data_IF_301940690315
#
_entry.id   IF_301940690315
#
_cell.length_a   1.000
_cell.length_b   1.000
_cell.length_c   1.000
_cell.angle_alpha   90.00
_cell.angle_beta   90.00
_cell.angle_gamma   90.00
#
_symmetry.space_group_name_H-M   'P 1'
#
loop_
_entity.id
_entity.type
_entity.pdbx_description
1 polymer ?
#
# COMPACT_ATOMS: atom_id res chain seq x y z
N UNK A 1 27.45 12.20 8.90
CA UNK A 1 27.31 13.24 9.17
C UNK A 1 28.36 14.14 9.55
N UNK A 2 28.26 15.35 9.02
CA UNK A 2 29.45 16.30 8.87
C UNK A 2 30.09 16.70 10.50
N UNK A 3 30.94 17.18 10.87
CA UNK A 3 31.06 17.64 12.25
C UNK A 3 31.13 18.98 12.05
N UNK A 4 31.28 19.89 10.71
CA UNK A 4 31.08 21.12 10.60
C UNK A 4 29.27 21.69 10.95
N UNK A 5 28.49 20.77 10.46
CA UNK A 5 27.29 20.85 10.89
C UNK A 5 26.75 20.56 12.67
N UNK A 6 27.37 19.67 13.37
CA UNK A 6 26.99 19.10 14.48
C UNK A 6 27.98 19.76 15.58
N UNK A 7 29.11 20.15 15.20
CA UNK A 7 29.18 20.87 16.18
C UNK A 7 30.64 21.68 15.70
N UNK A 8 29.86 22.91 15.22
CA UNK A 8 30.53 24.01 14.42
C UNK A 8 32.05 24.51 15.03
N UNK A 9 31.91 24.80 16.87
CA UNK A 9 33.09 25.28 17.42
C UNK A 9 33.86 24.40 17.51
N UNK A 10 33.76 22.85 17.93
CA UNK A 10 34.75 21.76 17.64
C UNK A 10 35.25 21.65 16.38
N UNK A 11 34.43 22.10 15.53
CA UNK A 11 35.26 21.90 14.09
C UNK A 11 36.29 22.98 13.95
N UNK A 12 35.96 24.35 14.00
CA UNK A 12 36.88 25.57 14.13
C UNK A 12 38.31 25.27 14.20
N UNK A 13 37.89 24.23 16.04
CA UNK A 13 39.52 24.17 16.48
C UNK A 13 39.96 22.95 15.79
N UNK A 14 39.76 22.21 14.93
CA UNK A 14 40.23 20.85 14.15
C UNK A 14 40.99 21.50 13.07
N UNK A 15 42.37 21.01 13.07
CA UNK A 15 43.47 21.86 12.56
C UNK A 15 43.51 21.27 10.71
N UNK A 16 42.97 20.09 10.66
CA UNK A 16 42.47 19.89 9.76
C UNK A 16 41.10 19.49 9.41
N UNK A 17 40.51 20.15 8.55
CA UNK A 17 38.97 20.17 8.13
C UNK A 17 38.43 19.38 7.52
N UNK A 18 38.91 18.22 6.69
CA UNK A 18 38.63 17.61 5.76
C UNK A 18 38.84 15.74 6.45
N UNK A 19 39.46 15.99 7.45
CA UNK A 19 40.23 14.52 8.02
C UNK A 19 39.17 13.51 8.45
N UNK A 20 39.10 12.40 8.18
CA UNK A 20 37.89 11.13 8.57
C UNK A 20 37.91 10.84 9.87
N UNK A 21 36.52 10.02 10.14
CA UNK A 21 36.66 9.40 11.28
C UNK A 21 38.04 8.95 11.58
N UNK A 22 38.59 8.07 10.64
CA UNK A 22 39.30 6.86 11.38
C UNK A 22 40.88 7.79 11.66
N UNK A 23 40.81 8.37 10.88
CA UNK A 23 42.27 9.54 11.09
C UNK A 23 42.64 10.08 12.76
N UNK A 24 41.14 9.78 13.46
CA UNK A 24 41.07 10.61 14.66
C UNK A 24 40.97 9.34 16.15
N UNK A 25 40.34 8.05 15.45
CA UNK A 25 40.10 7.01 16.35
C UNK A 25 41.82 6.17 16.40
N UNK A 26 41.99 5.48 17.24
CA UNK A 26 43.15 4.68 17.57
C UNK A 26 42.75 3.79 18.46
N UNK A 27 43.80 2.56 18.38
CA UNK A 27 43.11 1.50 19.63
C UNK A 27 43.45 2.25 21.09
N UNK A 28 44.17 3.30 21.73
CA UNK A 28 43.97 4.15 22.85
C UNK A 28 43.01 4.53 23.10
N UNK A 29 41.88 5.22 22.16
CA UNK A 29 40.98 6.44 22.34
C UNK A 29 40.71 7.37 20.79
N UNK A 30 40.83 8.51 21.27
CA UNK A 30 41.16 9.85 20.33
C UNK A 30 42.28 10.31 20.08
N UNK A 31 42.75 10.32 19.08
CA UNK A 31 43.55 11.12 18.81
C UNK A 31 43.04 12.63 17.85
N UNK A 32 42.76 13.79 18.47
CA UNK A 32 42.21 14.83 18.37
C UNK A 32 43.61 15.82 17.74
N UNK A 33 42.91 16.37 16.70
CA UNK A 33 44.54 17.93 16.34
C UNK A 33 44.08 19.08 16.24
N UNK A 34 43.35 19.01 17.75
CA UNK A 34 42.82 20.63 17.93
C UNK A 34 44.18 21.67 17.97
N UNK A 35 43.96 23.01 17.27
CA UNK A 35 44.68 24.38 17.11
C UNK A 35 44.75 24.94 18.48
N UNK A 36 44.04 24.44 19.33
CA UNK A 36 43.56 25.17 20.39
C UNK A 36 42.74 24.05 21.40
N UNK A 37 43.15 23.59 22.34
CA UNK A 37 42.30 23.46 23.73
C UNK A 37 41.05 23.16 23.76
N UNK A 38 39.69 22.30 23.19
CA UNK A 38 38.58 22.93 23.82
C UNK A 38 38.20 23.32 24.81
N UNK A 39 39.02 22.74 25.91
CA UNK A 39 38.52 23.29 27.37
C UNK A 39 38.45 24.62 27.48
N UNK A 40 39.68 25.53 26.77
CA UNK A 40 39.68 26.74 27.18
C UNK A 40 38.57 27.26 26.61
N UNK A 41 37.59 27.46 25.77
CA UNK A 41 36.69 27.90 25.17
C UNK A 41 34.97 26.72 25.98
N UNK A 42 35.41 26.41 27.06
CA UNK A 42 34.04 25.47 27.84
C UNK A 42 33.24 24.20 26.85
N UNK A 43 34.25 23.78 25.93
CA UNK A 43 33.64 23.25 24.71
C UNK A 43 34.06 21.53 25.09
N UNK A 44 33.63 20.98 26.32
CA UNK A 44 34.00 19.80 27.31
C UNK A 44 32.98 18.46 26.97
N UNK A 45 31.67 19.70 26.85
CA UNK A 45 30.38 19.22 26.80
C UNK A 45 30.17 18.73 25.66
N UNK A 46 30.57 19.16 24.42
CA UNK A 46 30.38 19.14 23.24
C UNK A 46 31.64 18.07 22.76
N UNK A 47 32.69 18.07 23.12
CA UNK A 47 33.84 16.81 22.62
C UNK A 47 33.58 15.74 23.34
N UNK A 48 32.59 15.43 24.66
CA UNK A 48 32.13 14.37 25.54
C UNK A 48 31.36 13.69 24.52
N UNK A 49 30.62 14.55 24.26
CA UNK A 49 28.74 14.20 23.27
C UNK A 49 29.64 13.52 22.22
N UNK A 50 30.55 14.15 21.46
CA UNK A 50 30.81 13.82 20.09
C UNK A 50 31.64 12.50 20.07
N UNK A 51 32.03 12.25 21.04
CA UNK A 51 32.93 10.80 21.62
C UNK A 51 32.26 10.15 21.67
N UNK A 52 30.93 10.17 22.11
CA UNK A 52 29.84 8.88 22.79
C UNK A 52 29.23 8.49 21.45
N UNK A 53 29.04 10.06 20.61
CA UNK A 53 28.23 9.34 19.21
C UNK A 53 29.76 8.80 17.96
N UNK A 54 30.83 8.86 18.30
CA UNK A 54 31.98 7.99 17.64
C UNK A 54 32.34 6.90 18.45
N UNK A 55 32.17 6.31 19.25
CA UNK A 55 32.22 5.03 20.37
C UNK A 55 31.89 3.98 19.50
N UNK A 56 30.40 3.96 19.03
CA UNK A 56 30.08 3.09 18.21
C UNK A 56 30.39 2.57 17.09
N UNK A 57 31.34 3.19 16.28
CA UNK A 57 32.01 3.18 15.18
C UNK A 57 32.79 1.98 14.89
N UNK A 58 32.73 1.29 14.62
CA UNK A 58 33.94 0.02 13.80
C UNK A 58 34.49 0.06 12.51
N UNK A 59 36.02 0.49 13.00
CA UNK A 59 36.42 0.43 11.79
C UNK A 59 37.03 -0.73 11.09
N UNK A 60 36.82 -1.06 9.35
CA UNK A 60 37.06 -2.14 9.02
C UNK A 60 38.08 -1.58 7.44
N UNK A 61 39.42 -2.48 7.59
CA UNK A 61 40.34 -2.19 6.32
C UNK A 61 39.36 -2.09 4.82
N UNK A 62 37.97 -2.55 4.79
CA UNK A 62 37.53 -2.01 3.71
C UNK A 62 37.35 -0.63 3.39
N UNK A 63 36.58 -0.02 1.95
CA UNK A 63 36.36 0.81 1.69
C UNK A 63 34.52 1.23 2.62
N UNK A 64 34.47 2.59 2.24
CA UNK A 64 33.06 2.67 3.25
C UNK A 64 31.85 2.46 2.47
N UNK A 65 30.77 1.87 2.73
CA UNK A 65 29.62 1.39 2.09
C UNK A 65 28.65 2.42 2.63
N UNK A 66 27.26 2.33 1.89
CA UNK A 66 25.55 2.75 2.66
C UNK A 66 25.23 1.50 3.29
N UNK A 67 24.58 1.55 4.15
CA UNK A 67 24.10 0.24 5.15
C UNK A 67 22.72 1.10 5.06
N UNK A 68 21.62 0.10 5.05
CA UNK A 68 20.34 0.59 4.95
C UNK A 68 19.52 0.02 6.33
N UNK A 69 19.46 0.48 7.73
CA UNK A 69 18.78 0.16 8.39
C UNK A 69 17.51 -0.70 8.54
N UNK A 70 16.87 -0.53 7.24
CA UNK A 70 15.19 -1.31 6.81
C UNK A 70 15.34 -2.73 7.14
N UNK A 71 16.74 -3.51 6.97
CA UNK A 71 17.00 -4.87 7.37
C UNK A 71 17.82 -5.53 7.86
N UNK A 72 18.07 -6.44 8.60
CA UNK A 72 19.48 -6.48 9.48
C UNK A 72 20.27 -7.23 8.49
N UNK A 73 20.11 -6.74 6.91
CA UNK A 73 21.27 -7.14 5.73
C UNK A 73 22.10 -6.15 5.34
N UNK A 74 21.57 -5.33 5.77
CA UNK A 74 22.05 -4.05 5.63
C UNK A 74 21.84 -2.88 4.08
N UNK A 75 21.16 -3.94 3.45
CA UNK A 75 20.79 -3.66 1.82
C UNK A 75 19.26 -2.75 1.85
N UNK A 76 19.33 -1.94 0.89
CA UNK A 76 18.59 -1.24 0.80
C UNK A 76 17.65 -1.79 -0.29
N UNK A 77 16.24 -1.80 -0.13
CA UNK A 77 15.25 -2.56 -1.33
C UNK A 77 14.24 -1.90 -1.24
N UNK A 78 13.39 -1.41 -2.41
CA UNK A 78 12.41 -0.70 -2.24
C UNK A 78 11.00 -1.54 -1.67
N UNK A 79 11.18 -2.78 -1.54
CA UNK A 79 9.57 -3.74 -1.14
C UNK A 79 9.72 -3.71 0.29
N UNK A 80 11.01 -3.67 1.44
CA UNK A 80 11.59 -3.42 2.72
C UNK A 80 10.63 -2.04 2.80
N UNK A 81 11.08 -0.86 2.33
CA UNK A 81 11.11 0.74 2.22
C UNK A 81 9.06 0.68 2.32
N UNK A 82 8.73 0.08 1.46
CA UNK A 82 7.42 0.36 0.78
C UNK A 82 6.42 -0.43 2.26
N UNK A 83 6.76 -1.72 2.79
CA UNK A 83 6.30 -2.43 3.60
C UNK A 83 6.62 -1.32 5.43
N UNK A 84 7.41 -0.61 5.23
CA UNK A 84 7.73 0.04 6.79
C UNK A 84 7.11 1.54 6.66
N UNK A 85 7.07 2.29 4.86
CA UNK A 85 6.19 3.08 5.27
C UNK A 85 4.78 2.44 5.18
N UNK A 86 4.04 1.96 4.34
CA UNK A 86 2.64 1.14 4.84
C UNK A 86 2.68 0.69 6.16
N UNK A 87 3.66 0.52 7.02
CA UNK A 87 2.90 0.54 8.22
C UNK A 87 3.12 1.50 9.05
N UNK A 88 3.50 2.94 8.93
CA UNK A 88 3.87 4.13 9.43
C UNK A 88 2.86 4.84 8.87
N UNK A 89 2.20 4.74 7.69
CA UNK A 89 1.44 5.80 7.02
C UNK A 89 0.06 5.60 7.16
N UNK A 90 -0.08 3.81 7.64
CA UNK A 90 -1.53 3.29 7.48
C UNK A 90 -1.97 2.91 8.63
N UNK A 91 -1.23 3.60 9.99
CA UNK A 91 -1.11 3.18 11.57
C UNK A 91 -2.87 4.28 11.71
N UNK A 92 -3.07 5.25 10.69
CA UNK A 92 -4.39 5.86 11.21
C UNK A 92 -5.88 5.26 10.56
N UNK A 93 -5.56 4.58 10.00
CA UNK A 93 -6.86 3.57 9.24
C UNK A 93 -6.82 2.59 9.54
N UNK A 94 -7.64 1.61 9.75
CA UNK A 94 -7.89 0.10 10.26
C UNK A 94 -6.98 -0.53 9.16
N UNK A 95 -5.92 -1.41 9.78
CA UNK A 95 -5.05 -2.28 8.56
C UNK A 95 -5.72 -3.51 7.82
N UNK A 96 -5.99 -2.74 6.90
CA UNK A 96 -6.29 -3.81 5.85
C UNK A 96 -5.57 -3.85 4.74
N UNK A 97 -5.12 -4.91 4.53
CA UNK A 97 -4.24 -5.26 3.99
C UNK A 97 -4.79 -5.53 2.51
N UNK A 98 -3.86 -4.99 1.96
CA UNK A 98 -4.15 -4.60 0.06
C UNK A 98 -3.45 -5.61 -0.25
N UNK A 99 -3.93 -6.93 -1.22
CA UNK A 99 -2.74 -8.07 -1.49
C UNK A 99 -2.81 -7.63 -3.07
N UNK A 100 -1.16 -7.14 -3.22
CA UNK A 100 -0.88 -6.67 -4.77
C UNK A 100 -0.55 -8.24 -5.36
N UNK A 101 -0.94 -8.72 -6.53
CA UNK A 101 -1.50 -10.03 -7.28
C UNK A 101 -0.99 -9.52 -8.80
N UNK A 102 0.29 -10.46 -9.23
CA UNK A 102 0.22 -9.90 -10.66
C UNK A 102 -0.87 -10.46 -11.69
N UNK A 103 -1.84 -11.74 -11.13
CA UNK A 103 -2.87 -11.96 -11.52
C UNK A 103 -3.91 -10.41 -11.72
N UNK A 104 -3.63 -9.73 -11.33
CA UNK A 104 -4.54 -8.81 -11.18
C UNK A 104 -3.83 -7.49 -11.91
N UNK A 105 -4.99 -6.91 -13.21
CA UNK A 105 -4.04 -5.36 -13.46
C UNK A 105 -3.63 -4.23 -12.41
N UNK A 106 -2.80 -4.02 -12.73
CA UNK A 106 -2.03 -2.81 -11.67
C UNK A 106 -3.07 -2.04 -11.82
N UNK A 107 -3.58 -1.42 -12.22
CA UNK A 107 -4.50 -0.23 -12.54
C UNK A 107 -6.00 -0.63 -11.34
N UNK A 108 -6.32 -1.79 -11.61
CA UNK A 108 -7.27 -2.24 -10.93
C UNK A 108 -6.74 -2.36 -9.01
N UNK A 109 -5.85 -3.28 -9.03
CA UNK A 109 -5.27 -3.04 -7.44
C UNK A 109 -5.21 -1.36 -7.15
N UNK A 110 -4.38 -0.72 -8.05
CA UNK A 110 -4.24 1.11 -7.44
C UNK A 110 -5.53 1.23 -7.27
N UNK A 111 -6.66 1.19 -7.98
CA UNK A 111 -8.10 1.31 -8.01
C UNK A 111 -8.43 0.99 -6.29
N UNK A 112 -8.57 -0.31 -6.09
CA UNK A 112 -8.84 -1.07 -4.99
C UNK A 112 -8.27 -0.29 -3.54
N UNK A 113 -7.50 0.04 -3.84
CA UNK A 113 -6.20 0.70 -2.65
C UNK A 113 -6.60 2.30 -2.33
N UNK A 114 -7.00 2.69 -3.48
CA UNK A 114 -7.56 4.42 -3.39
C UNK A 114 -8.92 4.13 -2.53
N UNK A 115 -9.90 2.85 -3.19
CA UNK A 115 -10.94 2.93 -2.70
C UNK A 115 -11.14 2.61 -1.09
N UNK A 116 -10.58 1.92 -1.26
CA UNK A 116 -10.38 1.12 0.45
C UNK A 116 -10.01 2.69 1.57
N UNK A 117 -9.13 3.57 0.82
CA UNK A 117 -9.01 4.80 1.65
C UNK A 117 -9.96 5.91 1.34
N UNK A 118 -11.30 5.45 0.90
CA UNK A 118 -12.52 5.99 0.27
C UNK A 118 -12.21 7.49 -0.50
N UNK A 119 -10.62 7.15 -1.27
CA UNK A 119 -10.14 8.28 -1.94
C UNK A 119 -10.45 8.16 -3.76
N UNK A 120 -11.47 7.63 -3.82
CA UNK A 120 -12.50 7.14 -5.50
C UNK A 120 -13.16 8.20 -5.30
N UNK A 121 -13.78 9.15 -6.24
CA UNK A 121 -14.41 10.36 -6.35
C UNK A 121 -15.35 9.95 -6.62
N UNK A 122 -16.59 9.85 -5.84
CA UNK A 122 -17.55 9.79 -5.43
C UNK A 122 -18.25 11.34 -5.12
N UNK A 123 -19.36 11.35 -4.68
CA UNK A 123 -20.20 12.41 -4.73
C UNK A 123 -19.46 13.55 -3.71
N UNK A 124 -19.67 12.77 -2.60
CA UNK A 124 -19.43 13.55 -1.11
C UNK A 124 -17.94 13.73 -1.07
N UNK A 125 -16.76 12.89 -1.81
CA UNK A 125 -15.37 12.74 -1.73
C UNK A 125 -15.18 14.61 -2.71
N UNK A 126 -16.05 14.61 -3.86
CA UNK A 126 -16.09 15.54 -4.54
C UNK A 126 -16.06 16.67 -3.91
N UNK A 127 -17.63 16.79 -3.65
CA UNK A 127 -18.03 18.11 -2.74
C UNK A 127 -16.91 18.38 -1.49
N UNK A 128 -16.10 17.53 -0.78
CA UNK A 128 -15.50 17.81 -0.04
C UNK A 128 -14.07 18.47 -0.65
N UNK A 129 -13.64 18.22 -1.76
CA UNK A 129 -12.79 18.99 -2.94
C UNK A 129 -13.01 20.09 -3.34
N UNK A 130 -14.72 21.03 -2.82
CA UNK A 130 -15.39 21.97 -3.50
C UNK A 130 -15.64 22.12 -4.72
N UNK A 131 -15.98 20.86 -5.29
CA UNK A 131 -16.81 20.95 -6.74
C UNK A 131 -18.06 20.58 -6.70
N UNK A 132 -18.55 21.62 -7.17
CA UNK A 132 -20.35 21.73 -7.42
C UNK A 132 -20.85 20.65 -8.19
N UNK A 133 -21.78 19.79 -7.18
CA UNK A 133 -22.76 18.67 -7.75
C UNK A 133 -24.11 18.90 -7.64
N UNK A 134 -24.61 19.02 -9.04
CA UNK A 134 -26.17 18.88 -8.94
C UNK A 134 -26.77 17.72 -7.72
N UNK A 135 -25.93 16.84 -7.19
CA UNK A 135 -26.72 15.89 -6.20
C UNK A 135 -25.64 15.24 -5.96
N UNK A 136 -25.34 14.70 -4.47
CA UNK A 136 -24.71 14.08 -3.80
C UNK A 136 -25.51 12.31 -3.69
N UNK A 137 -26.43 12.21 -4.48
CA UNK A 137 -27.53 11.24 -4.36
C UNK A 137 -26.50 10.22 -4.73
N UNK A 138 -26.51 8.71 -4.84
CA UNK A 138 -25.74 8.01 -5.76
C UNK A 138 -26.20 7.68 -7.24
N UNK A 139 -25.44 7.97 -8.14
CA UNK A 139 -25.92 7.85 -9.63
C UNK A 139 -26.15 6.27 -9.80
N UNK A 140 -26.07 5.39 -8.63
CA UNK A 140 -26.78 4.14 -9.33
C UNK A 140 -28.31 3.72 -8.72
N UNK A 141 -28.32 3.92 -7.43
CA UNK A 141 -29.63 3.71 -6.61
C UNK A 141 -30.72 4.77 -6.59
N UNK A 142 -29.92 6.31 -6.86
CA UNK A 142 -30.78 7.53 -6.83
C UNK A 142 -30.97 7.69 -5.43
N UNK A 143 -30.47 7.01 -4.22
CA UNK A 143 -30.63 6.84 -2.58
C UNK A 143 -29.78 6.93 -2.03
N UNK A 144 -29.54 7.52 -1.18
CA UNK A 144 -28.61 7.35 -0.31
C UNK A 144 -27.22 8.46 -0.43
N UNK A 145 -26.53 9.00 0.01
CA UNK A 145 -25.44 9.79 0.44
C UNK A 145 -24.43 9.28 -0.52
N UNK A 146 -23.48 9.21 -1.57
CA UNK A 146 -22.65 9.07 -2.74
C UNK A 146 -21.36 8.95 -2.16
N UNK A 147 -21.40 7.94 -1.19
CA UNK A 147 -19.60 7.33 -0.47
C UNK A 147 -19.20 6.58 -1.35
N UNK A 148 -17.87 6.29 -1.43
CA UNK A 148 -17.10 5.21 -1.43
C UNK A 148 -17.35 3.61 -1.06
N UNK A 149 -18.35 3.20 0.27
CA UNK A 149 -18.49 2.11 0.27
C UNK A 149 -19.91 2.08 0.17
N UNK A 150 -20.50 3.24 0.02
CA UNK A 150 -22.25 2.98 -0.73
C UNK A 150 -21.92 2.69 -2.09
N UNK A 151 -21.33 3.43 -2.84
CA UNK A 151 -21.19 3.13 -4.58
C UNK A 151 -20.57 1.49 -4.35
N UNK A 152 -19.89 0.76 -4.16
CA UNK A 152 -19.36 -0.76 -3.58
C UNK A 152 -20.06 -1.36 -2.97
N UNK A 153 -20.37 -1.18 -1.74
CA UNK A 153 -20.92 -2.28 -1.00
C UNK A 153 -22.66 -1.55 -0.57
N UNK A 154 -22.79 -0.69 0.22
CA UNK A 154 -23.80 -0.14 0.29
C UNK A 154 -24.86 0.03 -0.37
N UNK A 155 -24.83 0.31 -1.52
CA UNK A 155 -26.24 0.42 -3.09
C UNK A 155 -26.45 -1.05 -3.14
N UNK A 156 -28.06 -0.54 -2.89
CA UNK A 156 -28.67 -1.74 -3.43
C UNK A 156 -28.76 -2.53 -5.00
N UNK A 157 -28.31 -2.08 -5.71
CA UNK A 157 -27.71 -1.96 -7.11
C UNK A 157 -26.37 -2.92 -7.18
N UNK A 158 -25.52 -2.48 -6.75
CA UNK A 158 -24.08 -3.36 -5.86
C UNK A 158 -24.58 -4.51 -4.92
N UNK A 159 -25.28 -4.44 -3.76
CA UNK A 159 -25.48 -5.97 -3.56
C UNK A 159 -26.35 -6.32 -4.26
N UNK A 160 -26.98 -6.41 -5.27
CA UNK A 160 -27.68 -7.37 -5.91
C UNK A 160 -26.84 -8.14 -7.07
N UNK A 161 -25.83 -7.41 -7.50
CA UNK A 161 -24.55 -7.95 -7.86
C UNK A 161 -23.71 -8.79 -7.20
N UNK A 162 -23.34 -8.17 -6.04
CA UNK A 162 -22.34 -8.76 -4.92
C UNK A 162 -23.42 -10.38 -4.27
N UNK A 163 -24.43 -10.55 -4.46
CA UNK A 163 -25.22 -11.83 -4.02
C UNK A 163 -25.17 -12.74 -5.51
N UNK A 164 -25.25 -12.25 -6.75
CA UNK A 164 -24.98 -13.21 -7.60
C UNK A 164 -23.61 -14.09 -7.84
N UNK A 165 -22.45 -13.05 -7.59
CA UNK A 165 -21.25 -13.36 -7.47
C UNK A 165 -21.21 -14.42 -6.04
N UNK A 166 -21.84 -13.85 -4.88
CA UNK A 166 -21.89 -14.74 -4.16
C UNK A 166 -22.27 -16.20 -4.17
N UNK A 167 -23.48 -16.17 -5.13
CA UNK A 167 -24.53 -17.63 -5.20
C UNK A 167 -22.93 -18.13 -6.38
N UNK A 168 -22.60 -17.51 -6.96
CA UNK A 168 -21.49 -18.11 -8.23
C UNK A 168 -20.63 -18.98 -8.05
N UNK A 169 -19.95 -17.75 -6.84
CA UNK A 169 -18.49 -18.67 -5.41
C UNK A 169 -19.05 -19.81 -4.76
N UNK A 170 -20.27 -20.28 -4.79
CA UNK A 170 -21.02 -20.46 -3.34
C UNK A 170 -20.54 -20.36 -2.29
N UNK A 171 -20.79 -19.26 -1.60
CA UNK A 171 -20.06 -18.22 -0.32
C UNK A 171 -21.47 -17.63 -0.46
N UNK A 172 -21.81 -18.15 1.21
CA UNK A 172 -23.16 -17.74 1.74
C UNK A 172 -22.80 -16.55 2.66
N UNK A 173 -23.45 -15.50 2.67
CA UNK A 173 -23.55 -14.53 3.91
C UNK A 173 -22.18 -13.48 3.87
N UNK A 174 -21.72 -13.06 2.37
CA UNK A 174 -21.17 -12.08 2.59
C UNK A 174 -21.23 -10.91 3.41
N UNK A 175 -21.14 -10.85 4.60
CA UNK A 175 -21.64 -10.04 5.26
C UNK A 175 -20.38 -8.56 5.29
N UNK A 176 -20.77 -7.21 4.69
CA UNK A 176 -20.03 -6.60 4.28
C UNK A 176 -20.32 -4.96 4.45
N UNK A 177 -19.58 -4.30 5.19
CA UNK A 177 -20.06 -2.60 5.30
C UNK A 177 -19.25 -1.85 4.40
N UNK A 178 -18.15 -2.03 4.29
CA UNK A 178 -17.07 -1.38 4.15
C UNK A 178 -16.11 -2.28 2.50
N UNK A 179 -15.67 -0.98 1.92
CA UNK A 179 -14.80 -1.75 0.69
C UNK A 179 -13.96 -2.27 1.14
N UNK A 180 -13.17 -1.67 2.48
CA UNK A 180 -12.27 -2.87 3.13
C UNK A 180 -12.53 -3.62 3.89
N UNK A 181 -13.91 -4.08 4.36
CA UNK A 181 -14.26 -5.07 4.88
C UNK A 181 -14.39 -6.45 3.81
N UNK A 182 -14.84 -6.07 2.68
CA UNK A 182 -14.91 -6.97 1.53
C UNK A 182 -13.51 -7.82 0.64
N UNK A 183 -12.74 -6.61 0.60
CA UNK A 183 -11.52 -6.56 0.72
C UNK A 183 -10.31 -7.86 1.86
N UNK A 184 -10.41 -7.62 2.98
CA UNK A 184 -10.39 -7.98 4.08
C UNK A 184 -11.20 -9.81 4.19
N UNK A 185 -12.34 -9.56 4.01
CA UNK A 185 -13.02 -11.21 3.65
C UNK A 185 -12.24 -12.02 2.73
N UNK A 186 -12.20 -11.31 1.62
CA UNK A 186 -11.30 -12.11 0.88
C UNK A 186 -9.72 -12.52 0.89
N UNK A 187 -9.22 -11.61 1.80
CA UNK A 187 -8.23 -11.73 2.16
C UNK A 187 -7.96 -13.31 3.25
N UNK A 188 -9.22 -13.48 4.00
CA UNK A 188 -9.48 -14.31 5.16
C UNK A 188 -10.36 -15.18 4.48
N UNK A 189 -10.58 -15.50 3.72
CA UNK A 189 -11.88 -16.60 3.38
C UNK A 189 -11.03 -17.56 2.87
N UNK A 190 -11.78 -19.07 3.60
CA UNK A 190 -11.20 -20.30 3.32
C UNK A 190 -10.00 -21.11 3.80
N UNK A 191 -10.10 -21.86 3.69
CA UNK A 191 -8.26 -22.69 4.01
C UNK A 191 -7.37 -23.03 2.77
N UNK A 192 -8.08 -23.32 1.69
CA UNK A 192 -7.61 -23.39 0.49
C UNK A 192 -6.73 -21.80 -0.17
N UNK A 193 -5.54 -22.01 -0.42
CA UNK A 193 -4.67 -20.94 -0.92
C UNK A 193 -4.88 -20.58 -2.15
N UNK A 194 -5.22 -21.15 -2.63
CA UNK A 194 -5.43 -20.62 -4.40
C UNK A 194 -6.74 -20.59 -4.25
N UNK A 195 -7.67 -21.17 -3.93
CA UNK A 195 -9.57 -20.62 -3.97
C UNK A 195 -9.18 -19.21 -3.28
N UNK A 196 -8.61 -18.74 -2.14
CA UNK A 196 -8.58 -17.77 -2.17
C UNK A 196 -8.06 -16.46 -3.24
N UNK A 197 -6.85 -16.81 -3.42
CA UNK A 197 -6.37 -15.85 -4.45
C UNK A 197 -7.46 -15.73 -5.39
N UNK A 198 -7.97 -16.91 -5.80
CA UNK A 198 -9.14 -16.28 -7.35
C UNK A 198 -9.96 -15.27 -6.62
N UNK A 199 -10.69 -15.79 -5.63
CA UNK A 199 -11.31 -15.10 -4.90
C UNK A 199 -11.68 -13.70 -4.51
N UNK A 200 -10.09 -13.01 -3.90
CA UNK A 200 -9.30 -11.91 -4.42
C UNK A 200 -9.55 -11.09 -5.54
N UNK A 201 -8.95 -12.24 -6.32
CA UNK A 201 -8.61 -11.48 -8.37
C UNK A 201 -10.51 -11.30 -8.03
N UNK A 202 -11.55 -12.25 -7.96
CA UNK A 202 -13.14 -11.54 -8.31
C UNK A 202 -13.39 -10.47 -6.97
N UNK A 203 -13.16 -10.05 -6.31
CA UNK A 203 -13.63 -9.02 -5.50
C UNK A 203 -12.78 -7.42 -6.16
N UNK A 204 -11.47 -7.76 -6.65
CA UNK A 204 -10.99 -6.45 -6.77
C UNK A 204 -11.45 -6.37 -8.30
N UNK A 205 -12.13 -6.89 -8.95
CA UNK A 205 -12.91 -6.81 -9.98
C UNK A 205 -13.86 -6.48 -10.39
N UNK A 206 -14.96 -7.19 -9.13
CA UNK A 206 -16.43 -6.40 -8.52
C UNK A 206 -16.19 -4.94 -8.30
N UNK A 207 -15.02 -4.86 -7.33
CA UNK A 207 -14.91 -3.29 -6.95
C UNK A 207 -14.74 -2.81 -8.51
N UNK A 208 -13.98 -2.85 -9.13
CA UNK A 208 -13.68 -2.10 -10.49
C UNK A 208 -14.78 -1.55 -11.06
N UNK A 209 -15.51 -3.20 -11.60
CA UNK A 209 -16.51 -2.85 -12.58
C UNK A 209 -18.04 -2.04 -11.90
N UNK A 210 -18.10 -2.30 -10.55
CA UNK A 210 -19.29 -1.38 -9.89
C UNK A 210 -19.02 -0.07 -10.33
N UNK A 211 -17.51 0.32 -10.05
CA UNK A 211 -17.46 1.58 -9.82
C UNK A 211 -17.20 2.20 -11.85
N UNK A 212 -16.85 1.29 -12.47
CA UNK A 212 -16.96 1.84 -14.27
C UNK A 212 -18.73 1.99 -14.70
N UNK A 213 -19.44 0.91 -14.07
CA UNK A 213 -21.13 1.00 -14.31
C UNK A 213 -21.64 1.83 -13.76
N UNK A 214 -21.13 2.99 -12.46
CA UNK A 214 -21.88 3.78 -12.21
C UNK A 214 -21.44 4.80 -12.63
N UNK A 215 -20.22 5.02 -13.24
CA UNK A 215 -19.39 6.30 -13.97
C UNK A 215 -19.87 5.93 -15.91
N UNK A 216 -20.43 5.03 -15.98
CA UNK A 216 -20.42 4.73 -17.51
C UNK A 216 -22.83 5.09 -17.30
N UNK A 217 -23.07 5.15 -16.19
CA UNK A 217 -24.65 5.45 -15.86
C UNK A 217 -24.40 7.10 -15.83
N UNK A 218 -23.67 7.67 -15.34
CA UNK A 218 -23.46 9.36 -15.05
C UNK A 218 -23.14 9.62 -15.95
N UNK A 219 -22.07 9.48 -16.77
CA UNK A 219 -21.45 10.34 -17.89
C UNK A 219 -22.04 9.86 -19.26
N UNK A 220 -22.10 8.73 -19.18
CA UNK A 220 -23.22 8.01 -20.55
C UNK A 220 -24.20 7.77 -21.35
N UNK A 221 -25.24 8.07 -19.45
CA UNK A 221 -26.24 7.55 -19.78
C UNK A 221 -26.93 5.90 -19.58
N UNK A 222 -25.65 5.04 -19.79
CA UNK A 222 -25.92 3.79 -20.39
C UNK A 222 -26.15 3.43 -18.98
N UNK A 223 -27.45 2.23 -19.18
CA UNK A 223 -27.51 1.23 -17.78
C UNK A 223 -27.03 -0.13 -18.28
N UNK A 224 -26.56 -0.38 -16.98
CA UNK A 224 -26.23 -2.23 -17.63
C UNK A 224 -27.12 -2.84 -16.38
N UNK A 225 -27.75 -3.76 -16.99
CA UNK A 225 -28.06 -5.04 -15.65
C UNK A 225 -27.55 -5.71 -15.36
N UNK A 226 -27.86 -5.79 -13.83
CA UNK A 226 -26.90 -7.02 -12.82
C UNK A 226 -26.15 -7.88 -13.69
N UNK A 227 -26.61 -8.59 -14.45
CA UNK A 227 -26.71 -9.77 -15.28
C UNK A 227 -25.24 -9.91 -15.81
N UNK A 228 -25.43 -8.75 -16.64
CA UNK A 228 -24.75 -8.02 -17.93
C UNK A 228 -23.32 -7.82 -17.01
N UNK A 229 -23.30 -7.15 -16.08
CA UNK A 229 -22.22 -7.03 -14.84
C UNK A 229 -21.63 -8.04 -14.44
N UNK A 230 -22.48 -8.97 -14.14
CA UNK A 230 -21.74 -10.67 -13.04
C UNK A 230 -21.33 -11.17 -14.34
N UNK A 231 -21.84 -11.56 -15.43
CA UNK A 231 -20.86 -11.76 -16.73
C UNK A 231 -19.60 -11.31 -17.58
N UNK A 232 -19.11 -9.63 -17.28
CA UNK A 232 -18.31 -8.85 -17.34
C UNK A 232 -17.35 -9.20 -16.46
N UNK A 233 -17.89 -9.19 -15.12
CA UNK A 233 -16.91 -9.78 -13.89
C UNK A 233 -16.08 -11.36 -14.00
N UNK A 234 -16.76 -12.10 -14.70
CA UNK A 234 -16.64 -13.73 -15.00
C UNK A 234 -15.72 -13.86 -16.00
N UNK A 235 -16.28 -12.91 -17.20
CA UNK A 235 -15.04 -13.05 -18.35
C UNK A 235 -13.67 -12.46 -18.17
N UNK A 236 -13.57 -11.31 -17.48
CA UNK A 236 -12.58 -10.70 -17.58
C UNK A 236 -11.60 -11.20 -16.68
N UNK A 237 -12.05 -11.83 -15.16
CA UNK A 237 -11.45 -12.77 -14.29
C UNK A 237 -11.23 -14.01 -15.00
N UNK A 238 -11.68 -14.60 -15.71
CA UNK A 238 -11.47 -15.54 -16.63
C UNK A 238 -10.26 -15.36 -17.74
N UNK A 239 -10.09 -13.86 -18.18
CA UNK A 239 -8.96 -13.71 -19.03
C UNK A 239 -7.69 -13.56 -18.40
N UNK A 240 -8.17 -12.84 -17.21
CA UNK A 240 -6.57 -12.37 -16.63
C UNK A 240 -6.35 -13.97 -15.73
N UNK A 241 -6.85 -14.76 -15.58
CA UNK A 241 -6.00 -15.68 -15.07
C UNK A 241 -6.17 -16.56 -16.25
N UNK A 242 -6.84 -16.92 -17.37
CA UNK A 242 -6.18 -17.35 -18.45
C UNK A 242 -4.95 -17.09 -18.69
N UNK A 243 -4.21 -15.54 -19.07
CA UNK A 243 -3.15 -14.87 -19.32
C UNK A 243 -2.16 -15.16 -18.63
N UNK A 244 -1.93 -14.65 -17.00
CA UNK A 244 -1.72 -14.48 -15.96
C UNK A 244 -0.84 -15.53 -15.74
N UNK A 245 -1.84 -16.66 -15.05
CA UNK A 245 -1.57 -17.87 -13.89
C UNK A 245 -0.58 -18.97 -14.99
N UNK A 246 0.22 -19.23 -14.48
CA UNK A 246 1.31 -19.92 -15.02
C UNK A 246 0.55 -21.74 -14.98
N UNK A 247 -0.17 -21.65 -13.69
CA UNK A 247 -0.71 -22.78 -14.00
C UNK A 247 -1.79 -23.47 -14.24
N UNK A 248 -2.59 -22.44 -15.22
CA UNK A 248 -3.54 -23.11 -15.72
C UNK A 248 -4.94 -22.66 -15.06
N UNK A 249 -6.09 -22.61 -15.42
CA UNK A 249 -7.84 -22.32 -14.75
C UNK A 249 -8.28 -23.43 -15.69
N UNK A 250 -9.64 -23.60 -15.06
CA UNK A 250 -10.77 -24.90 -15.51
C UNK A 250 -11.32 -24.18 -16.21
N UNK A 251 -12.04 -25.24 -17.62
CA UNK A 251 -12.43 -24.77 -18.77
C UNK A 251 -13.72 -23.67 -18.67
N UNK A 252 -14.03 -22.69 -19.80
CA UNK A 252 -15.06 -22.13 -19.53
C UNK A 252 -16.61 -22.73 -19.29
N UNK A 253 -16.76 -24.02 -19.46
CA UNK A 253 -17.95 -24.07 -19.19
C UNK A 253 -18.23 -24.46 -17.44
N UNK A 254 -16.84 -25.26 -16.66
CA UNK A 254 -16.62 -25.26 -15.52
C UNK A 254 -16.95 -23.85 -14.81
N UNK A 255 -15.72 -23.06 -14.94
CA UNK A 255 -15.67 -21.50 -14.78
C UNK A 255 -17.14 -20.84 -14.67
N UNK A 256 -17.96 -21.08 -15.49
CA UNK A 256 -19.44 -20.31 -15.64
C UNK A 256 -20.69 -20.92 -14.87
N UNK A 257 -20.47 -22.39 -14.10
CA UNK A 257 -20.48 -22.79 -12.91
C UNK A 257 -20.41 -22.54 -11.60
N UNK A 258 -19.20 -22.26 -11.80
CA UNK A 258 -18.04 -22.23 -9.96
C UNK A 258 -16.49 -21.77 -10.25
N UNK A 259 -16.54 -20.89 -9.54
CA UNK A 259 -14.71 -20.34 -9.98
C UNK A 259 -13.90 -21.38 -9.37
N UNK A 260 -14.50 -22.37 -8.64
CA UNK A 260 -13.70 -23.23 -7.96
C UNK A 260 -14.00 -24.78 -8.36
N UNK A 261 -14.39 -25.16 -9.21
CA UNK A 261 -14.81 -26.42 -9.74
C UNK A 261 -13.70 -27.86 -10.40
N UNK A 262 -12.17 -26.62 -10.42
CA UNK A 262 -11.06 -27.61 -10.42
C UNK A 262 -10.16 -27.39 -9.42
N UNK A 263 -10.84 -27.24 -8.13
CA UNK A 263 -9.87 -26.96 -7.06
C UNK A 263 -10.68 -27.44 -5.55
#
# INVERSE_FOLDING_TARGET
MKLKNSYPSLYELESHKSCLVNARINDSGYKWRWKSRPNTFGLTSDLEHLSKEIAPTRLQPSLDYFSCCLNSDGIYNVASLRVKLGHKLLTSTSQIHIKWSKLIPIKVSSFVWRAVLRHIPSAEALGHRGIKLDSTLCGSCINGSETADHIIVGCPYATMIRDKISRWCGIDNIKVQSVGDLVEFANKWGRCSKRRKILTVICYELIWTLWKTRNERLFQRCTSSPLKVLENVKSLVYLWLKVRDKNGICNREDWNVSPFASY
#
